data_IF_179602335002
#
_entry.id   IF_179602335002
#
_cell.length_a   1.000
_cell.length_b   1.000
_cell.length_c   1.000
_cell.angle_alpha   90.00
_cell.angle_beta   90.00
_cell.angle_gamma   90.00
#
_symmetry.space_group_name_H-M   'P 1'
#
loop_
_entity.id
_entity.type
_entity.pdbx_description
1 polymer ?
#
# COMPACT_ATOMS: atom_id res chain seq x y z
N UNK A 1 -10.66 10.66 3.20
CA UNK A 1 -9.40 10.94 2.35
C UNK A 1 -8.22 10.25 3.70
N UNK A 2 -7.37 9.56 3.71
CA UNK A 2 -6.58 9.70 4.67
C UNK A 2 -5.29 8.47 4.35
N UNK A 3 -5.75 7.41 3.92
CA UNK A 3 -4.74 6.34 3.13
C UNK A 3 -3.27 7.15 2.54
N UNK A 4 -2.92 8.19 2.03
CA UNK A 4 -2.10 8.28 1.49
C UNK A 4 -0.49 8.12 1.47
N UNK A 5 -0.19 8.78 2.72
CA UNK A 5 1.26 8.51 2.90
C UNK A 5 1.50 6.70 3.08
N UNK A 6 0.57 5.96 4.08
CA UNK A 6 1.17 4.85 4.23
C UNK A 6 1.04 3.94 2.66
N UNK A 7 0.28 4.28 2.13
CA UNK A 7 -0.02 3.58 0.43
C UNK A 7 1.48 4.01 -0.25
N UNK A 8 1.80 5.42 -0.55
CA UNK A 8 2.85 6.12 -0.98
C UNK A 8 4.65 4.97 -0.51
N UNK A 9 4.58 5.07 0.74
CA UNK A 9 5.67 4.49 1.29
C UNK A 9 5.80 2.75 1.31
N UNK A 10 4.77 2.31 1.37
CA UNK A 10 4.20 0.57 0.90
C UNK A 10 4.80 0.42 -0.31
N UNK A 11 4.01 1.42 -0.97
CA UNK A 11 4.47 0.64 -2.97
C UNK A 11 5.58 0.72 -2.53
N UNK A 12 6.60 1.99 -2.27
CA UNK A 12 8.20 1.96 -2.28
C UNK A 12 8.88 0.62 -1.83
N UNK A 13 8.62 0.31 -0.69
CA UNK A 13 8.67 -0.80 0.01
C UNK A 13 8.70 -2.72 -0.64
N UNK A 14 6.93 -2.29 -1.08
CA UNK A 14 7.06 -3.64 -2.22
C UNK A 14 7.75 -2.62 -3.35
N UNK A 15 7.99 -1.93 -4.23
CA UNK A 15 8.93 -2.20 -5.04
C UNK A 15 10.87 -3.03 -4.66
N UNK A 16 10.78 -2.61 -3.51
CA UNK A 16 12.27 -2.81 -3.12
C UNK A 16 11.89 -4.45 -2.90
N UNK A 17 11.25 -5.16 -2.83
CA UNK A 17 10.94 -6.59 -2.63
C UNK A 17 10.53 -7.03 -1.08
N UNK A 18 10.19 -5.52 -0.04
CA UNK A 18 9.39 -5.60 1.20
C UNK A 18 8.16 -5.93 1.18
N UNK A 19 7.75 -7.10 2.03
CA UNK A 19 6.55 -7.24 2.62
C UNK A 19 5.83 -6.00 3.58
N UNK A 20 4.63 -5.81 3.39
CA UNK A 20 4.22 -4.34 4.05
C UNK A 20 2.61 -4.76 4.51
N UNK A 21 2.28 -4.75 5.35
CA UNK A 21 0.83 -4.86 5.87
C UNK A 21 0.51 -3.42 6.21
N UNK A 22 -0.45 -2.51 5.35
CA UNK A 22 -1.09 -1.22 5.82
C UNK A 22 -2.30 -1.89 6.87
N UNK A 23 -1.96 -1.65 8.22
CA UNK A 23 -3.33 -1.11 9.20
C UNK A 23 -4.40 0.32 8.83
N UNK A 24 -5.21 -0.20 8.78
CA UNK A 24 -6.45 0.66 8.58
C UNK A 24 -7.64 0.45 8.92
N UNK A 25 -8.96 1.26 8.43
CA UNK A 25 -10.19 0.82 8.86
C UNK A 25 -10.67 -0.10 8.33
N UNK A 26 -11.57 -1.22 8.51
CA UNK A 26 -12.21 -2.32 8.36
C UNK A 26 -12.48 -1.99 6.86
N UNK A 27 -13.52 -1.06 6.29
CA UNK A 27 -13.65 -1.45 4.96
C UNK A 27 -12.42 -1.12 4.13
N UNK A 28 -11.06 -0.36 4.16
CA UNK A 28 -10.31 -0.35 3.78
C UNK A 28 -9.48 -1.40 3.88
N UNK A 29 -9.12 -2.28 4.73
CA UNK A 29 -8.66 -3.42 4.71
C UNK A 29 -8.78 -4.37 3.85
N UNK A 30 -10.79 -4.21 3.88
CA UNK A 30 -11.82 -5.36 2.86
C UNK A 30 -11.25 -5.29 1.50
N UNK A 31 -11.00 -3.50 1.38
CA UNK A 31 -10.84 -2.76 -0.06
C UNK A 31 -9.59 -3.63 -0.73
N UNK A 32 -8.47 -2.91 0.09
CA UNK A 32 -7.28 -3.37 -0.35
C UNK A 32 -6.93 -5.10 -0.14
N UNK A 33 -7.53 -5.64 0.81
CA UNK A 33 -6.95 -7.32 0.20
C UNK A 33 -7.84 -7.79 -0.89
N UNK A 34 -8.92 -7.25 -1.50
CA UNK A 34 -9.52 -7.47 -2.79
C UNK A 34 -8.44 -6.64 -4.04
N UNK A 35 -8.19 -5.28 -3.80
CA UNK A 35 -7.87 -4.86 -5.06
C UNK A 35 -6.48 -3.98 -5.04
N UNK A 36 -5.71 -4.50 -3.64
CA UNK A 36 -4.51 -3.60 -3.49
C UNK A 36 -4.85 -2.12 -3.87
N UNK A 37 -3.79 -1.54 -3.79
CA UNK A 37 -3.53 0.10 -3.54
C UNK A 37 -3.21 0.32 -5.24
N UNK A 38 -3.52 1.41 -5.65
CA UNK A 38 -3.14 2.26 -6.78
C UNK A 38 -2.71 3.97 -6.58
N UNK A 39 -1.17 3.55 -6.71
CA UNK A 39 -0.54 4.93 -6.13
C UNK A 39 -0.51 5.59 -7.73
N UNK A 40 -0.68 7.32 -7.47
CA UNK A 40 -0.29 7.94 -8.71
C UNK A 40 0.84 8.75 -8.50
N UNK A 41 1.82 8.51 -8.94
CA UNK A 41 3.27 9.55 -8.42
C UNK A 41 3.39 10.66 -9.47
N UNK A 42 3.57 11.91 -8.88
CA UNK A 42 4.58 12.71 -9.99
C UNK A 42 5.71 12.71 -9.81
N UNK A 43 6.44 13.22 -11.04
CA UNK A 43 7.96 12.59 -11.35
C UNK A 43 7.86 14.21 -11.91
N UNK A 44 8.73 15.20 -11.32
CA UNK A 44 9.08 16.48 -11.36
C UNK A 44 9.98 16.58 -13.20
N UNK A 45 9.43 17.45 -13.41
CA UNK A 45 9.49 17.37 -15.52
C UNK A 45 8.79 16.73 -16.09
N UNK A 46 7.72 15.81 -15.79
CA UNK A 46 6.81 15.23 -16.55
C UNK A 46 5.34 15.69 -16.56
N UNK A 47 4.21 15.87 -16.93
CA UNK A 47 3.45 16.30 -17.56
C UNK A 47 2.12 15.14 -16.86
N UNK A 48 2.42 13.96 -16.68
CA UNK A 48 1.72 12.69 -16.49
C UNK A 48 2.37 11.96 -15.25
N UNK A 49 1.47 11.58 -14.18
CA UNK A 49 1.59 10.96 -13.48
C UNK A 49 1.76 9.26 -13.81
N UNK A 50 2.97 8.63 -12.90
CA UNK A 50 2.87 7.27 -12.97
C UNK A 50 2.42 6.44 -12.06
N UNK A 51 1.18 5.65 -12.40
CA UNK A 51 0.09 4.80 -11.81
C UNK A 51 1.18 3.33 -11.30
N UNK A 52 1.22 3.31 -10.31
CA UNK A 52 1.89 2.24 -10.01
C UNK A 52 0.45 1.26 -8.89
N UNK A 53 0.21 -0.05 -9.37
CA UNK A 53 -0.33 -0.88 -8.56
C UNK A 53 0.51 -2.04 -7.71
N UNK A 54 -0.02 -1.58 -6.48
CA UNK A 54 0.97 -3.15 -5.90
C UNK A 54 0.97 -4.55 -6.16
N UNK A 55 -0.58 -5.10 -7.08
CA UNK A 55 -0.60 -6.25 -7.45
C UNK A 55 0.51 -6.04 -8.38
N UNK A 56 1.30 -7.38 -7.96
CA UNK A 56 2.61 -7.94 -9.52
C UNK A 56 3.60 -7.03 -8.77
N UNK A 57 4.10 -6.51 -7.83
CA UNK A 57 5.08 -5.97 -7.39
C UNK A 57 5.88 -7.10 -6.90
N UNK A 58 7.56 -7.08 -6.27
CA UNK A 58 8.45 -7.94 -6.06
C UNK A 58 7.77 -8.26 -4.70
N UNK A 59 7.28 -7.49 -3.47
CA UNK A 59 7.23 -7.72 -2.61
C UNK A 59 5.82 -7.58 -2.02
N UNK A 60 5.00 -8.24 -1.15
CA UNK A 60 3.67 -8.70 -0.58
C UNK A 60 2.36 -7.14 0.17
N UNK A 61 1.79 -7.87 -0.58
CA UNK A 61 0.95 -6.28 0.43
C UNK A 61 -0.57 -7.41 1.48
N UNK A 62 -0.52 -6.86 2.52
CA UNK A 62 -1.52 -6.95 2.68
C UNK A 62 -2.11 -5.95 3.73
N UNK A 63 -3.37 -6.54 4.24
CA UNK A 63 -4.28 -5.23 5.23
C UNK A 63 -4.42 -5.71 6.51
N UNK A 64 -4.38 -4.87 7.49
CA UNK A 64 -5.18 -5.42 8.55
C UNK A 64 -5.93 -4.41 9.27
N UNK A 65 -6.72 -4.17 10.31
CA UNK A 65 -7.68 -3.65 11.40
C UNK A 65 -6.53 -3.35 12.68
N UNK A 66 -6.83 -2.25 13.17
CA UNK A 66 -6.19 -2.30 14.46
C UNK A 66 -6.33 -2.85 15.62
N UNK A 67 -7.48 -3.62 15.68
CA UNK A 67 -8.12 -4.51 16.53
C UNK A 67 -7.37 -5.98 16.44
N UNK A 68 -6.47 -6.31 15.49
CA UNK A 68 -6.76 -7.88 15.17
C UNK A 68 -5.11 -7.67 14.52
N UNK A 69 -3.99 -6.93 14.17
CA UNK A 69 -3.31 -6.89 13.72
C UNK A 69 -1.82 -7.19 15.57
N UNK A 70 -0.94 -7.45 15.20
CA UNK A 70 -0.21 -8.14 16.00
C UNK A 70 1.25 -7.59 15.62
N UNK A 71 1.32 -6.24 16.46
CA UNK A 71 2.74 -5.96 16.04
C UNK A 71 4.25 -6.51 16.69
N UNK A 72 3.99 -7.75 17.06
CA UNK A 72 5.30 -8.21 17.01
C UNK A 72 5.61 -9.86 16.50
N UNK A 73 4.72 -9.59 15.46
CA UNK A 73 4.91 -10.88 14.63
C UNK A 73 5.27 -10.14 12.86
N UNK A 74 6.16 -9.08 13.08
CA UNK A 74 7.18 -8.67 11.91
C UNK A 74 8.02 -7.73 12.15
#
# INVERSE_FOLDING_TARGET
>A
MGASYGSLFGTKLLLAGHSVTLVCTPPTAELISREGTVVRFPIRGRDTSVEIRSQGLAGELSASIPETVDPAAF
#
